data_IF_482382496031
#
_entry.id   IF_482382496031
#
_cell.length_a   1.000
_cell.length_b   1.000
_cell.length_c   1.000
_cell.angle_alpha   90.00
_cell.angle_beta   90.00
_cell.angle_gamma   90.00
#
_symmetry.space_group_name_H-M   'P 1'
#
loop_
_entity.id
_entity.type
_entity.pdbx_description
1 polymer ?
#
# COMPACT_ATOMS: atom_id res chain seq x y z
N UNK A 1 -10.28 -3.17 -6.86
CA UNK A 1 -10.10 -2.26 -7.85
C UNK A 1 -8.24 -1.65 -8.33
N UNK A 2 -8.05 -1.25 -9.06
CA UNK A 2 -7.02 -0.75 -9.61
C UNK A 2 -6.67 0.69 -9.63
N UNK A 3 -5.97 1.04 -8.95
CA UNK A 3 -5.75 3.21 -8.94
C UNK A 3 -4.05 2.60 -9.52
N UNK A 4 -4.22 4.07 -10.73
CA UNK A 4 -2.95 3.65 -11.41
C UNK A 4 -2.19 5.12 -10.61
N UNK A 5 -0.80 4.49 -11.13
CA UNK A 5 0.40 5.91 -10.28
C UNK A 5 1.32 6.03 -10.73
N UNK A 6 1.43 6.81 -11.53
CA UNK A 6 2.22 7.69 -13.23
C UNK A 6 3.31 8.22 -12.45
N UNK A 7 4.90 7.63 -12.85
CA UNK A 7 6.29 8.03 -12.40
C UNK A 7 6.87 8.82 -13.94
N UNK A 8 6.45 9.77 -13.57
CA UNK A 8 7.43 10.61 -14.65
C UNK A 8 8.85 11.31 -14.03
N UNK A 9 10.08 11.21 -15.07
CA UNK A 9 11.09 11.99 -14.74
C UNK A 9 11.39 13.10 -14.40
N UNK A 10 10.43 13.67 -14.97
CA UNK A 10 10.63 15.29 -14.26
C UNK A 10 10.20 15.09 -12.50
N UNK A 11 9.73 14.24 -11.99
CA UNK A 11 8.97 14.17 -10.47
C UNK A 11 10.17 13.56 -10.38
N UNK A 12 10.61 13.85 -9.26
CA UNK A 12 11.69 13.10 -8.29
C UNK A 12 11.16 11.55 -7.57
N UNK A 13 11.76 10.32 -7.61
CA UNK A 13 11.36 9.69 -7.06
C UNK A 13 10.67 9.91 -5.24
N UNK A 14 11.34 10.75 -4.89
CA UNK A 14 11.24 10.86 -3.91
C UNK A 14 9.50 11.82 -3.41
N UNK A 15 9.52 12.82 -4.56
CA UNK A 15 8.01 13.70 -4.60
C UNK A 15 6.75 12.01 -4.85
N UNK A 16 7.00 11.10 -5.84
CA UNK A 16 6.01 10.15 -5.87
C UNK A 16 6.00 9.15 -5.07
N UNK A 17 7.72 8.92 -4.32
CA UNK A 17 7.40 8.14 -2.83
C UNK A 17 6.16 8.66 -1.67
N UNK A 18 6.29 10.18 -1.56
CA UNK A 18 5.66 10.66 -0.66
C UNK A 18 4.18 10.86 -0.68
N UNK A 19 3.89 11.21 -1.96
CA UNK A 19 2.44 11.21 -2.24
C UNK A 19 1.65 9.52 -2.56
N UNK A 20 2.25 8.68 -2.60
CA UNK A 20 1.95 6.92 -2.56
C UNK A 20 1.60 7.23 -0.73
N UNK A 21 2.50 6.99 -0.28
CA UNK A 21 2.36 7.26 1.52
C UNK A 21 1.56 8.10 1.95
N UNK A 22 1.06 9.24 1.31
CA UNK A 22 0.40 10.25 2.35
C UNK A 22 -1.03 9.63 1.74
N UNK A 23 -1.57 8.80 0.30
CA UNK A 23 -2.54 8.84 -0.38
C UNK A 23 -2.91 7.16 0.73
N UNK A 24 -1.90 6.74 0.55
CA UNK A 24 -2.18 5.29 1.52
C UNK A 24 -2.70 5.24 3.06
N UNK A 25 -1.91 6.64 3.46
CA UNK A 25 -2.39 7.06 5.23
C UNK A 25 -4.07 7.62 5.07
N UNK A 26 -4.13 8.67 3.90
CA UNK A 26 -5.57 9.13 3.75
C UNK A 26 -6.56 8.04 4.13
N UNK A 27 -6.25 7.12 3.08
CA UNK A 27 -7.31 5.64 2.79
C UNK A 27 -7.53 4.96 3.93
N UNK A 28 -5.87 4.94 5.25
CA UNK A 28 -6.55 4.39 6.51
C UNK A 28 -7.33 5.32 7.08
N UNK A 29 -7.12 6.15 7.30
CA UNK A 29 -7.30 7.29 8.10
C UNK A 29 -9.43 7.27 7.55
N UNK A 30 -9.15 7.81 6.31
CA UNK A 30 -10.47 7.93 6.09
C UNK A 30 -11.92 6.83 6.21
N UNK A 31 -10.61 5.63 6.08
CA UNK A 31 -12.01 3.83 6.46
C UNK A 31 -11.93 3.64 7.54
N UNK A 32 -11.44 4.48 8.05
CA UNK A 32 -11.48 4.15 9.85
C UNK A 32 -10.67 2.93 10.41
N UNK A 33 -9.52 2.90 10.18
CA UNK A 33 -8.71 2.36 10.54
C UNK A 33 -7.95 2.70 11.05
N UNK A 34 -7.24 1.58 11.94
CA UNK A 34 -5.75 2.32 13.31
C UNK A 34 -4.51 2.74 12.01
N UNK A 35 -4.38 4.45 12.02
CA UNK A 35 -2.81 4.72 11.57
C UNK A 35 -1.76 4.28 12.45
N UNK A 36 -1.73 3.81 13.64
CA UNK A 36 -0.61 3.98 14.56
C UNK A 36 0.77 3.03 13.87
N UNK A 37 -0.14 1.78 13.20
CA UNK A 37 0.90 0.53 12.82
C UNK A 37 1.85 1.34 11.42
N UNK A 38 0.82 1.73 10.59
CA UNK A 38 0.98 2.50 9.33
C UNK A 38 1.98 3.65 9.40
N UNK A 39 2.16 4.40 10.90
CA UNK A 39 2.95 5.70 11.10
C UNK A 39 4.62 5.00 11.47
N UNK A 40 4.39 3.48 12.41
CA UNK A 40 5.96 3.39 13.03
C UNK A 40 6.42 2.48 11.64
N UNK A 41 5.28 2.28 10.26
CA UNK A 41 6.67 2.01 9.22
C UNK A 41 6.45 2.75 8.45
N UNK A 42 6.39 4.23 8.58
CA UNK A 42 6.59 4.95 7.66
C UNK A 42 7.79 4.92 6.94
N UNK A 43 8.62 4.92 7.79
CA UNK A 43 10.33 5.59 7.54
C UNK A 43 10.42 3.80 6.48
N UNK A 44 10.32 2.98 7.01
CA UNK A 44 10.72 1.70 6.34
C UNK A 44 10.03 1.44 5.07
N UNK A 45 8.25 1.75 5.20
CA UNK A 45 8.08 1.75 3.66
C UNK A 45 8.85 2.72 2.83
N UNK A 46 8.56 3.96 3.11
CA UNK A 46 9.48 5.17 2.46
C UNK A 46 10.86 4.64 1.97
N UNK A 47 11.81 4.03 2.80
CA UNK A 47 12.73 3.24 2.28
C UNK A 47 12.94 2.41 1.11
N UNK A 48 12.17 1.32 1.28
CA UNK A 48 11.20 0.37 0.44
C UNK A 48 10.85 0.65 -1.59
N UNK A 49 10.28 1.74 -1.01
CA UNK A 49 9.43 2.23 -2.41
C UNK A 49 10.31 3.05 -2.77
N UNK A 50 11.26 3.77 -2.11
CA UNK A 50 12.15 4.51 -2.69
C UNK A 50 12.98 3.52 -3.55
N UNK A 51 13.70 2.93 -3.03
CA UNK A 51 14.54 1.76 -3.45
C UNK A 51 14.35 1.13 -5.10
N UNK A 52 12.72 0.52 -4.79
CA UNK A 52 12.58 -0.12 -6.07
C UNK A 52 11.84 0.85 -6.78
N UNK A 53 11.12 1.97 -6.68
CA UNK A 53 11.04 3.28 -7.66
C UNK A 53 12.44 3.94 -8.56
N UNK A 54 13.18 3.61 -7.63
CA UNK A 54 14.82 4.40 -8.15
C UNK A 54 15.20 3.29 -9.32
N UNK A 55 14.92 2.21 -8.78
CA UNK A 55 15.62 0.93 -10.05
C UNK A 55 14.39 0.54 -11.04
N UNK A 56 13.51 1.22 -10.80
CA UNK A 56 12.65 0.90 -12.17
C UNK A 56 11.57 -0.44 -11.74
N UNK A 57 11.65 -1.08 -10.93
CA UNK A 57 11.47 -2.46 -9.94
C UNK A 57 10.14 -2.28 -9.73
N UNK A 58 9.67 -1.26 -8.79
CA UNK A 58 8.23 -1.74 -8.14
C UNK A 58 7.44 -1.52 -9.73
N UNK A 59 6.55 -2.32 -9.58
CA UNK A 59 5.35 -2.93 -10.30
C UNK A 59 3.98 -2.67 -10.12
N UNK A 60 3.57 -2.60 -8.39
CA UNK A 60 2.69 -2.18 -7.97
C UNK A 60 2.51 -2.52 -6.12
N UNK A 61 2.22 -1.46 -5.58
CA UNK A 61 1.49 -1.20 -4.00
C UNK A 61 0.51 -1.75 -3.91
N UNK A 62 0.40 -2.97 -2.73
CA UNK A 62 -0.44 -3.74 -2.43
C UNK A 62 -0.97 -3.39 -1.01
N UNK A 63 -2.29 -2.80 -0.55
CA UNK A 63 -3.14 -2.29 1.06
C UNK A 63 -3.85 -3.52 0.99
N UNK A 64 -3.78 -4.95 1.50
CA UNK A 64 -4.32 -5.76 2.20
C UNK A 64 -4.76 -5.47 3.37
N UNK A 65 -6.77 -5.75 3.51
CA UNK A 65 -7.32 -5.62 4.49
C UNK A 65 -7.52 -6.76 4.94
N UNK A 66 -7.44 -7.09 6.85
CA UNK A 66 -7.86 -8.36 6.44
C UNK A 66 -8.50 -8.56 8.31
N UNK A 67 -8.97 -9.30 8.36
CA UNK A 67 -9.65 -9.73 9.50
C UNK A 67 -8.84 -10.37 10.73
N UNK A 68 -8.32 -9.71 11.35
CA UNK A 68 -7.39 -9.94 12.16
C UNK A 68 -7.91 -12.06 13.06
N UNK A 69 -8.88 -11.41 13.61
CA UNK A 69 -9.88 -12.92 13.99
C UNK A 69 -10.51 -14.10 13.18
N UNK A 70 -10.23 -14.49 12.02
CA UNK A 70 -10.20 -15.14 10.93
C UNK A 70 -9.27 -15.51 9.91
N UNK A 71 -7.76 -14.80 10.15
CA UNK A 71 -7.34 -14.03 9.23
C UNK A 71 -7.93 -14.39 7.64
N UNK A 72 -8.87 -13.61 7.36
CA UNK A 72 -9.66 -13.78 6.42
C UNK A 72 -9.16 -11.96 5.69
N UNK A 73 -9.04 -12.56 4.10
CA UNK A 73 -8.98 -11.16 3.53
C UNK A 73 -10.20 -10.44 3.19
N UNK A 74 -10.56 -9.31 3.75
CA UNK A 74 -11.69 -8.40 3.70
C UNK A 74 -11.81 -7.54 1.86
N UNK A 75 -10.52 -7.07 2.23
CA UNK A 75 -10.24 -6.26 0.65
C UNK A 75 -8.95 -6.05 -0.03
N UNK A 76 -8.85 -5.92 -0.97
CA UNK A 76 -6.95 -5.58 -1.58
C UNK A 76 -7.28 -4.61 -1.92
N UNK A 77 -6.44 -3.33 -2.11
CA UNK A 77 -6.11 -2.34 -3.04
C UNK A 77 -4.67 -2.38 -3.78
N UNK A 78 -4.98 -2.33 -4.84
CA UNK A 78 -3.84 -2.21 -6.22
C UNK A 78 -3.18 -1.24 -6.57
N UNK A 79 -2.63 -0.28 -6.49
CA UNK A 79 -1.96 0.61 -6.76
C UNK A 79 -0.88 0.11 -8.10
N UNK A 80 -1.35 0.54 -8.97
CA UNK A 80 -0.21 -0.14 -10.58
C UNK A 80 0.73 1.14 -10.47
N UNK A 81 2.01 0.72 -10.61
CA UNK A 81 3.01 2.19 -10.52
C UNK A 81 3.15 1.75 -12.63
N UNK A 82 3.01 2.67 -13.24
CA UNK A 82 3.27 3.60 -14.51
C UNK A 82 4.45 4.33 -14.55
N UNK A 83 5.63 3.54 -15.41
CA UNK A 83 6.84 4.94 -15.58
C UNK A 83 6.64 4.93 -16.83
N UNK A 84 6.04 6.07 -17.08
CA UNK A 84 5.45 7.10 -18.20
C UNK A 84 6.16 8.59 -18.02
N UNK A 85 6.16 9.16 -19.47
CA UNK A 85 6.48 10.33 -19.75
C UNK A 85 4.94 11.05 -19.89
N UNK A 86 4.35 11.41 -18.43
CA UNK A 86 3.34 12.69 -18.29
C UNK A 86 3.32 13.34 -17.37
N UNK A 87 2.50 15.03 -17.72
CA UNK A 87 2.49 15.27 -16.85
C UNK A 87 1.81 15.72 -15.88
N UNK A 88 1.95 14.43 -15.28
CA UNK A 88 0.66 14.36 -13.85
C UNK A 88 1.42 14.17 -12.92
N UNK A 89 0.10 15.31 -11.47
CA UNK A 89 0.96 15.45 -10.35
C UNK A 89 1.14 14.40 -9.99
N UNK A 90 0.86 13.38 -10.38
CA UNK A 90 1.73 12.50 -9.05
C UNK A 90 0.26 11.99 -8.06
N UNK A 91 -0.81 12.65 -8.01
CA UNK A 91 -1.87 12.67 -7.73
C UNK A 91 -3.04 11.54 -7.63
N UNK A 92 -2.93 10.67 -6.77
CA UNK A 92 -3.95 9.73 -6.85
C UNK A 92 -4.79 9.87 -5.83
N UNK A 93 -5.79 9.41 -6.61
CA UNK A 93 -7.71 9.29 -5.84
C UNK A 93 -8.14 7.84 -5.79
N UNK A 94 -8.38 7.47 -4.84
CA UNK A 94 -9.08 6.52 -4.48
C UNK A 94 -10.30 6.16 -4.17
N UNK A 95 -11.42 5.45 -4.18
CA UNK A 95 -12.67 5.40 -3.68
C UNK A 95 -12.35 4.89 -2.68
N UNK A 96 -12.25 5.72 -1.41
CA UNK A 96 -12.54 5.50 0.20
C UNK A 96 -13.64 4.91 0.67
N UNK A 97 -14.97 5.34 0.17
CA UNK A 97 -16.08 4.66 0.36
C UNK A 97 -16.53 3.19 -0.04
N UNK A 98 -15.42 2.84 -1.05
CA UNK A 98 -15.46 1.06 -1.51
C UNK A 98 -15.09 0.30 -0.27
N UNK A 99 -13.75 0.95 0.30
CA UNK A 99 -13.27 0.91 1.07
C UNK A 99 -14.45 0.08 2.45
N UNK A 100 -14.39 1.55 3.12
CA UNK A 100 -15.61 1.11 3.90
C UNK A 100 -16.86 0.36 3.97
N UNK A 101 -17.43 0.23 2.43
CA UNK A 101 -18.49 -0.51 2.29
C UNK A 101 -18.09 -2.03 2.45
N UNK A 102 -16.64 -2.40 2.00
CA UNK A 102 -15.62 -4.02 1.68
C UNK A 102 -16.04 -3.97 3.28
N UNK A 103 -15.33 -3.48 4.07
CA UNK A 103 -15.07 -3.43 5.85
C UNK A 103 -16.77 -3.83 6.20
N UNK A 104 -17.49 -3.02 6.11
CA UNK A 104 -18.97 -3.04 6.71
C UNK A 104 -19.55 -4.47 6.36
N UNK A 105 -19.92 -4.62 4.93
CA UNK A 105 -19.52 -5.88 4.28
C UNK A 105 -19.46 -7.26 4.79
N UNK A 106 -18.34 -7.29 5.31
CA UNK A 106 -17.45 -8.49 5.49
C UNK A 106 -18.26 -8.31 7.49
N UNK A 107 -18.95 -7.89 7.78
CA UNK A 107 -19.33 -7.79 9.25
C UNK A 107 -18.36 -7.02 10.14
N UNK A 108 -17.80 -6.45 10.00
CA UNK A 108 -16.30 -5.81 10.70
C UNK A 108 -16.70 -4.46 10.95
N UNK A 109 -15.45 -4.02 12.24
CA UNK A 109 -15.78 -2.68 12.68
C UNK A 109 -14.24 -2.45 11.52
N UNK A 110 -14.20 -1.07 11.06
CA UNK A 110 -12.85 -0.74 10.81
C UNK A 110 -11.90 -0.68 11.78
N UNK A 111 -12.13 -0.79 13.23
CA UNK A 111 -11.23 -0.67 14.12
C UNK A 111 -10.32 -2.10 14.60
N UNK A 112 -11.55 -2.70 13.92
CA UNK A 112 -11.14 -4.26 14.46
C UNK A 112 -10.36 -5.02 13.01
N UNK A 113 -10.46 -4.05 11.90
CA UNK A 113 -9.35 -4.69 10.95
C UNK A 113 -8.15 -4.51 10.78
N UNK A 114 -7.13 -5.15 10.20
CA UNK A 114 -5.79 -4.91 9.99
C UNK A 114 -5.66 -5.12 8.94
N UNK A 115 -4.32 -4.19 8.74
CA UNK A 115 -3.61 -4.06 7.06
C UNK A 115 -2.29 -4.35 7.39
N UNK A 116 -2.11 -4.67 5.99
CA UNK A 116 -0.71 -5.00 5.64
C UNK A 116 0.00 -4.34 4.18
N UNK A 117 0.89 -3.76 4.34
CA UNK A 117 1.52 -3.05 2.47
C UNK A 117 2.52 -3.96 2.47
N UNK A 118 2.10 -4.70 0.69
CA UNK A 118 3.08 -5.65 0.21
C UNK A 118 3.38 -4.96 -0.92
N UNK A 119 4.85 -4.63 -1.62
CA UNK A 119 5.07 -4.14 -2.76
C UNK A 119 5.74 -5.49 -3.72
N UNK A 120 4.78 -5.44 -5.03
CA UNK A 120 5.11 -5.98 -6.19
C UNK A 120 6.15 -5.87 -6.78
N UNK A 121 7.27 -6.86 -7.07
CA UNK A 121 8.18 -6.14 -7.79
C UNK A 121 8.60 -6.97 -8.92
N UNK A 122 9.27 -6.26 -9.94
CA UNK A 122 9.97 -7.75 -10.76
C UNK A 122 11.07 -8.54 -10.72
N UNK A 123 10.55 -9.49 -11.50
CA UNK A 123 11.02 -11.12 -11.09
C UNK A 123 12.36 -10.79 -10.82
N UNK A 124 13.40 -10.93 -9.96
CA UNK A 124 15.09 -10.45 -10.45
C UNK A 124 15.32 -9.71 -9.43
N UNK A 125 14.42 -8.69 -9.14
CA UNK A 125 15.00 -7.52 -8.40
C UNK A 125 15.36 -8.09 -7.21
N UNK A 126 16.56 -7.46 -6.75
CA UNK A 126 17.23 -8.10 -5.25
C UNK A 126 16.05 -8.64 -4.28
N UNK A 127 16.95 -10.17 -4.05
CA UNK A 127 15.68 -10.52 -2.88
C UNK A 127 16.40 -10.28 -1.86
N UNK A 128 15.90 -9.19 -1.27
CA UNK A 128 15.85 -8.26 0.35
C UNK A 128 14.89 -8.51 1.16
N UNK A 129 13.97 -9.57 1.65
CA UNK A 129 12.78 -9.04 2.89
C UNK A 129 11.82 -8.93 2.06
N UNK A 130 10.98 -9.70 1.32
CA UNK A 130 9.68 -10.27 1.82
C UNK A 130 9.72 -10.80 3.09
N UNK A 131 9.53 -9.93 4.29
CA UNK A 131 9.03 -10.19 5.76
C UNK A 131 7.78 -11.03 5.09
N UNK A 132 8.24 -12.03 5.33
CA UNK A 132 6.67 -12.78 5.98
C UNK A 132 6.77 -12.64 7.82
N UNK A 133 5.93 -11.52 7.60
CA UNK A 133 5.35 -11.12 9.36
C UNK A 133 4.65 -12.56 9.10
N UNK A 134 5.37 -13.74 9.62
CA UNK A 134 4.61 -15.04 9.69
C UNK A 134 4.58 -15.41 11.25
N UNK A 135 3.77 -15.21 11.87
CA UNK A 135 2.99 -15.73 13.07
C UNK A 135 4.04 -17.24 13.54
N UNK A 136 5.64 -16.72 14.22
CA UNK A 136 5.50 -17.72 15.00
C UNK A 136 5.37 -17.76 16.76
N UNK A 137 4.25 -18.38 16.28
CA UNK A 137 3.33 -18.95 17.81
C UNK A 137 3.35 -20.49 17.41
N UNK A 138 3.85 -21.73 18.77
CA UNK A 138 3.68 -22.40 18.94
C UNK A 138 5.15 -23.52 18.14
N UNK A 139 5.36 -24.25 18.88
CA UNK A 139 5.45 -25.37 20.13
C UNK A 139 6.63 -25.06 20.63
#
# INVERSE_FOLDING_TARGET
>A
MSTVATYSYTHSVTYVTDNILKSLKDIILLSGLDPEHFADRWESNTRAIKTWLGTGDLRKVILEIYNPATDKLVTRWDIDIVYGWSDGDGSFWTDTEQLKYAIKKAGLLPSQAKYKLMLDTKPGAMSHRQLKVGTAGAA
#
